data_IF_110574336675
#
_entry.id   IF_110574336675
#
_cell.length_a   1.000
_cell.length_b   1.000
_cell.length_c   1.000
_cell.angle_alpha   90.00
_cell.angle_beta   90.00
_cell.angle_gamma   90.00
#
_symmetry.space_group_name_H-M   'P 1'
#
loop_
_entity.id
_entity.type
_entity.pdbx_description
1 polymer ?
#
# COMPACT_ATOMS: atom_id res chain seq x y z
N UNK A 1 -2.31 3.34 -20.33
CA UNK A 1 -0.95 3.91 -19.89
C UNK A 1 -0.36 3.15 -18.80
N UNK A 2 -0.26 1.87 -19.30
CA UNK A 2 0.21 0.73 -18.25
C UNK A 2 1.73 1.20 -17.51
N UNK A 3 2.07 1.29 -16.31
CA UNK A 3 2.85 1.29 -16.07
C UNK A 3 3.62 0.43 -15.96
N UNK A 4 4.39 0.45 -17.00
CA UNK A 4 5.65 -0.88 -17.10
C UNK A 4 6.42 -0.22 -16.26
N UNK A 5 6.44 -0.12 -14.55
CA UNK A 5 6.77 -0.52 -13.38
C UNK A 5 7.94 -1.67 -13.74
N UNK A 6 9.36 -1.19 -14.32
CA UNK A 6 10.55 -2.22 -14.68
C UNK A 6 10.30 -3.67 -14.17
N UNK A 7 9.64 -4.92 -14.78
CA UNK A 7 10.00 -6.47 -14.45
C UNK A 7 11.57 -6.74 -14.27
N UNK A 8 12.13 -5.99 -12.92
CA UNK A 8 13.10 -6.37 -11.88
C UNK A 8 13.11 -7.73 -12.19
N UNK A 9 13.98 -8.24 -12.94
CA UNK A 9 14.40 -9.97 -13.17
C UNK A 9 14.39 -10.48 -11.38
N UNK A 10 13.58 -11.49 -11.49
CA UNK A 10 13.47 -11.67 -10.27
C UNK A 10 15.17 -12.43 -9.55
N UNK A 11 15.15 -11.15 -8.90
CA UNK A 11 16.36 -11.77 -8.23
C UNK A 11 16.97 -12.92 -6.92
N UNK A 12 16.77 -13.91 -7.19
CA UNK A 12 16.35 -15.27 -6.24
C UNK A 12 16.89 -15.12 -4.43
N UNK A 13 17.60 -14.17 -4.69
CA UNK A 13 18.61 -14.15 -3.37
C UNK A 13 18.04 -12.80 -2.78
N UNK A 14 17.23 -11.54 -3.63
CA UNK A 14 16.70 -10.97 -2.65
C UNK A 14 14.92 -11.53 -2.39
N UNK A 15 14.20 -12.14 -3.42
CA UNK A 15 13.20 -12.81 -3.16
C UNK A 15 13.85 -13.91 -1.68
N UNK A 16 14.48 -14.50 -1.86
CA UNK A 16 14.88 -15.78 -0.77
C UNK A 16 15.12 -14.67 0.88
N UNK A 17 15.65 -13.55 0.39
CA UNK A 17 15.97 -13.04 2.14
C UNK A 17 14.22 -12.47 2.20
N UNK A 18 13.47 -12.04 1.26
CA UNK A 18 12.26 -11.31 1.90
C UNK A 18 11.43 -12.40 2.11
N UNK A 19 11.11 -13.69 1.34
CA UNK A 19 10.73 -14.89 2.07
C UNK A 19 11.02 -15.34 3.67
N UNK A 20 11.95 -15.45 3.84
CA UNK A 20 12.76 -15.61 5.45
C UNK A 20 12.38 -13.96 6.21
N UNK A 21 12.26 -12.58 5.53
CA UNK A 21 11.51 -11.70 6.25
C UNK A 21 10.33 -12.04 6.90
N UNK A 22 9.39 -12.69 6.08
CA UNK A 22 8.05 -12.99 6.25
C UNK A 22 7.77 -14.05 7.09
N UNK A 23 9.00 -15.37 6.81
CA UNK A 23 9.04 -16.32 8.17
C UNK A 23 8.90 -15.69 9.55
N UNK A 24 10.12 -15.04 9.66
CA UNK A 24 10.44 -14.62 11.06
C UNK A 24 9.36 -13.76 11.38
N UNK A 25 8.46 -13.12 10.34
CA UNK A 25 7.17 -12.25 10.56
C UNK A 25 6.23 -13.15 11.56
N UNK A 26 5.91 -14.49 10.93
CA UNK A 26 5.28 -15.10 11.23
C UNK A 26 5.23 -15.74 12.52
N UNK A 27 6.79 -15.65 13.01
CA UNK A 27 7.24 -15.98 14.31
C UNK A 27 7.21 -14.79 15.44
N UNK A 28 6.50 -13.99 15.17
CA UNK A 28 6.66 -12.49 15.49
C UNK A 28 7.73 -11.27 16.10
N UNK A 29 8.97 -11.93 14.83
CA UNK A 29 9.83 -10.88 15.07
C UNK A 29 9.66 -9.88 14.62
N UNK A 30 9.83 -8.31 15.52
CA UNK A 30 9.63 -7.10 14.70
C UNK A 30 10.49 -6.25 14.21
N UNK A 31 11.87 -7.22 14.11
CA UNK A 31 13.11 -6.71 13.55
C UNK A 31 13.09 -7.24 12.22
N UNK A 32 12.82 -8.47 11.61
CA UNK A 32 12.17 -8.99 10.66
C UNK A 32 10.86 -7.86 9.72
N UNK A 33 10.22 -7.66 10.39
CA UNK A 33 8.97 -6.39 10.11
C UNK A 33 9.95 -4.84 9.50
N UNK A 34 10.92 -4.59 9.94
CA UNK A 34 11.84 -3.51 9.68
C UNK A 34 12.65 -3.78 8.93
N UNK A 35 13.17 -4.70 8.12
CA UNK A 35 13.83 -5.60 7.27
C UNK A 35 12.95 -5.39 6.26
N UNK A 36 11.67 -5.87 6.10
CA UNK A 36 11.15 -6.08 5.29
C UNK A 36 10.77 -5.01 4.69
N UNK A 37 10.44 -3.76 5.60
CA UNK A 37 9.81 -2.33 5.22
C UNK A 37 10.93 -1.66 4.51
N UNK A 38 11.86 -1.58 4.63
CA UNK A 38 13.11 -0.96 4.07
C UNK A 38 13.55 -2.38 2.35
N UNK A 39 13.34 -3.24 2.60
CA UNK A 39 13.36 -3.74 1.23
C UNK A 39 12.12 -3.27 0.36
N UNK A 40 10.52 -3.47 1.14
CA UNK A 40 9.73 -3.33 -0.32
C UNK A 40 9.09 -1.61 0.13
N UNK A 41 9.72 -0.96 0.59
CA UNK A 41 9.27 0.80 0.58
C UNK A 41 9.19 0.95 -0.52
N UNK A 42 10.20 1.32 -1.21
CA UNK A 42 10.37 1.72 -2.20
C UNK A 42 9.75 1.17 -3.89
N UNK A 43 8.89 -0.22 -3.82
CA UNK A 43 8.45 -0.41 -4.86
C UNK A 43 6.77 -0.43 -4.27
N UNK A 44 6.26 -0.80 -2.72
CA UNK A 44 5.12 -0.48 -2.17
C UNK A 44 4.70 0.50 -2.49
N UNK A 45 5.02 1.78 -2.02
CA UNK A 45 4.97 3.11 -2.25
C UNK A 45 5.00 3.74 -3.38
N UNK A 46 5.93 3.57 -4.61
CA UNK A 46 5.56 3.55 -6.19
C UNK A 46 4.33 3.14 -6.67
N UNK A 47 3.96 2.21 -6.04
CA UNK A 47 3.20 1.03 -6.93
C UNK A 47 1.91 1.75 -6.38
N UNK A 48 1.53 2.26 -4.90
CA UNK A 48 0.30 2.51 -4.12
C UNK A 48 0.08 4.16 -4.42
N UNK A 49 1.10 4.95 -4.51
CA UNK A 49 1.21 6.64 -5.28
C UNK A 49 0.35 6.35 -6.97
N UNK A 50 0.91 5.04 -7.72
CA UNK A 50 0.54 5.22 -8.76
C UNK A 50 -1.12 4.81 -8.95
N UNK A 51 -1.48 4.03 -8.15
CA UNK A 51 -3.51 3.86 -7.46
C UNK A 51 -3.80 5.11 -7.45
N UNK A 52 -3.42 5.31 -5.91
CA UNK A 52 -4.08 6.21 -5.94
C UNK A 52 -3.97 8.31 -5.87
N UNK A 53 -3.19 8.59 -6.92
CA UNK A 53 -2.26 9.59 -7.18
C UNK A 53 -2.32 10.88 -5.70
N UNK A 54 -2.37 10.64 -4.95
CA UNK A 54 -1.95 11.32 -3.50
C UNK A 54 -1.11 11.08 -2.86
N UNK A 55 0.24 11.69 -2.16
CA UNK A 55 0.80 11.05 -1.83
C UNK A 55 1.16 10.46 -0.26
N UNK A 56 0.10 11.64 0.34
CA UNK A 56 -0.78 11.24 1.92
C UNK A 56 -0.84 10.04 1.89
N UNK A 57 -2.26 9.23 1.29
CA UNK A 57 -2.97 8.15 0.98
C UNK A 57 -1.90 7.19 0.62
N UNK A 58 -0.63 7.46 0.34
CA UNK A 58 0.19 6.49 -0.29
C UNK A 58 1.18 6.01 0.48
N UNK A 59 1.48 7.00 1.83
CA UNK A 59 2.49 6.77 2.56
C UNK A 59 1.43 5.89 3.51
N UNK A 60 0.18 6.54 3.93
CA UNK A 60 -0.45 5.38 4.67
C UNK A 60 -1.11 3.94 4.41
N UNK A 61 -1.19 3.97 3.00
CA UNK A 61 -1.24 2.63 2.46
C UNK A 61 0.19 1.85 2.91
N UNK A 62 1.42 2.66 2.45
CA UNK A 62 2.19 1.46 2.70
C UNK A 62 2.75 1.37 3.91
N UNK A 63 2.18 2.14 5.09
CA UNK A 63 2.40 1.72 6.40
C UNK A 63 1.01 0.38 7.00
N UNK A 64 0.22 0.50 6.94
CA UNK A 64 -1.35 -0.03 6.33
C UNK A 64 -0.79 -1.77 5.66
N UNK A 65 -0.38 -1.44 4.78
CA UNK A 65 0.62 -2.63 4.20
C UNK A 65 1.51 -3.77 5.09
N UNK A 66 2.55 -3.11 5.51
CA UNK A 66 3.33 -3.33 6.27
C UNK A 66 2.48 -4.20 7.79
N UNK A 67 1.28 -3.27 8.59
CA UNK A 67 0.62 -4.20 9.30
C UNK A 67 0.14 -5.56 8.61
N UNK A 68 -0.40 -5.32 7.88
CA UNK A 68 -1.37 -6.44 7.04
C UNK A 68 -0.35 -7.50 6.43
N UNK A 69 0.95 -7.12 6.35
CA UNK A 69 2.00 -8.30 6.21
C UNK A 69 2.27 -9.03 7.28
N UNK A 70 2.70 -8.39 8.73
CA UNK A 70 2.25 -8.83 10.13
C UNK A 70 1.18 -9.44 10.33
N UNK A 71 0.09 -9.00 10.12
CA UNK A 71 -1.24 -9.73 10.33
C UNK A 71 -1.57 -11.17 9.63
N UNK A 72 -0.79 -11.31 8.08
CA UNK A 72 -1.26 -12.39 7.22
C UNK A 72 0.03 -12.93 7.18
N UNK A 73 1.15 -12.94 7.53
CA UNK A 73 2.43 -13.42 7.61
C UNK A 73 2.25 -15.16 8.06
N UNK A 74 1.50 -14.97 9.08
CA UNK A 74 1.15 -16.97 9.65
C UNK A 74 0.78 -17.76 8.34
N UNK A 75 -0.09 -17.46 7.48
CA UNK A 75 -0.96 -17.51 6.43
C UNK A 75 0.26 -17.76 5.29
N UNK A 76 1.08 -17.20 5.23
CA UNK A 76 1.69 -16.96 3.88
C UNK A 76 2.71 -18.24 3.55
N UNK A 77 2.73 -19.04 1.88
CA UNK A 77 2.92 -19.84 1.60
C UNK A 77 3.79 -19.31 0.79
N UNK A 78 5.11 -19.97 0.51
CA UNK A 78 6.63 -19.96 -0.37
C UNK A 78 5.97 -20.11 -1.62
N UNK A 79 6.26 -19.04 -2.48
CA UNK A 79 6.03 -19.40 -3.87
C UNK A 79 6.81 -18.90 -4.69
N UNK A 80 8.30 -18.65 -4.23
CA UNK A 80 9.33 -17.95 -5.34
C UNK A 80 9.22 -16.45 -5.75
N UNK A 81 7.99 -15.50 -5.19
CA UNK A 81 7.23 -14.20 -5.71
C UNK A 81 7.04 -13.33 -4.57
N UNK A 82 7.36 -13.30 -2.97
CA UNK A 82 6.94 -12.48 -1.88
C UNK A 82 6.80 -11.26 -2.34
N UNK A 83 7.66 -10.44 -2.98
CA UNK A 83 7.19 -8.68 -3.31
C UNK A 83 5.31 -9.06 -4.00
N UNK A 84 5.71 -10.03 -4.88
CA UNK A 84 3.89 -9.95 -5.72
C UNK A 84 2.86 -9.91 -4.72
N UNK A 85 3.12 -10.88 -3.80
CA UNK A 85 1.84 -10.93 -2.31
C UNK A 85 2.29 -9.53 -1.73
N UNK A 86 3.11 -8.90 -1.52
CA UNK A 86 3.31 -7.35 -0.92
C UNK A 86 2.19 -6.45 -1.50
N UNK A 87 2.25 -6.70 -3.10
CA UNK A 87 2.30 -5.88 -4.40
C UNK A 87 0.43 -5.93 -4.21
N UNK A 88 -0.06 -7.11 -3.49
CA UNK A 88 -1.37 -7.79 -3.96
C UNK A 88 -1.84 -7.17 -2.42
N UNK A 89 -1.03 -7.44 -1.27
CA UNK A 89 -2.07 -6.86 -0.06
C UNK A 89 -2.10 -5.36 -0.39
N UNK A 90 -1.09 -4.53 -1.13
CA UNK A 90 -1.06 -3.21 -1.28
C UNK A 90 -2.24 -2.50 -2.32
N UNK A 91 -2.43 -3.26 -3.45
CA UNK A 91 -3.21 -3.14 -4.10
C UNK A 91 -4.78 -3.31 -3.80
N UNK A 92 -5.04 -4.40 -2.68
CA UNK A 92 -6.10 -4.46 -2.20
C UNK A 92 -6.45 -2.98 -0.85
N UNK A 93 -5.41 -2.39 -0.20
CA UNK A 93 -5.88 -1.33 0.35
C UNK A 93 -5.88 0.06 -0.47
N UNK A 94 -4.80 0.26 -1.33
CA UNK A 94 -5.52 1.09 -2.46
C UNK A 94 -6.68 0.99 -2.98
N UNK A 95 -7.29 0.18 -3.43
CA UNK A 95 -8.75 -0.26 -4.02
C UNK A 95 -9.71 0.34 -2.84
N UNK A 96 -9.13 -0.54 -1.75
CA UNK A 96 -10.14 -0.11 -0.37
C UNK A 96 -9.94 1.38 -0.41
N UNK A 97 -8.79 2.18 0.02
CA UNK A 97 -8.92 3.65 0.37
C UNK A 97 -9.82 4.72 -1.46
N UNK A 98 -9.55 4.04 -2.32
CA UNK A 98 -10.91 5.18 -3.60
C UNK A 98 -11.66 4.76 -3.50
N UNK A 99 -12.64 3.12 -2.86
CA UNK A 99 -13.64 3.52 -2.79
C UNK A 99 -14.32 4.26 -1.61
N UNK A 100 -13.68 4.70 -0.24
CA UNK A 100 -14.24 5.45 0.60
C UNK A 100 -14.04 6.90 0.37
N UNK A 101 -13.16 6.87 -0.48
CA UNK A 101 -13.12 8.75 -0.92
C UNK A 101 -14.48 8.37 -2.20
N UNK A 102 -14.45 7.82 -2.58
CA UNK A 102 -15.90 7.41 -3.81
C UNK A 102 -17.11 7.92 -3.08
N UNK A 103 -17.40 7.55 -1.81
CA UNK A 103 -18.13 7.64 -0.78
C UNK A 103 -18.37 9.05 -0.02
N UNK A 104 -17.09 9.91 -0.01
CA UNK A 104 -17.28 10.75 0.81
C UNK A 104 -17.30 11.74 -0.56
N UNK A 105 -18.01 12.35 -1.13
CA UNK A 105 -18.32 13.29 -1.73
C UNK A 105 -17.68 15.00 -1.06
N UNK A 106 -16.48 15.77 -1.11
CA UNK A 106 -16.67 16.89 -0.41
C UNK A 106 -17.64 17.28 -0.89
N UNK A 107 -18.05 17.71 0.71
CA UNK A 107 -19.37 18.75 0.97
C UNK A 107 -18.51 20.23 0.10
N UNK A 108 -19.30 20.25 -1.49
CA UNK A 108 -19.18 21.60 -1.73
C UNK A 108 -19.20 22.86 -0.29
N UNK A 109 -18.57 23.26 -0.59
CA UNK A 109 -18.45 24.68 0.64
C UNK A 109 -19.57 25.58 -0.24
N UNK A 110 -20.54 25.19 0.09
CA UNK A 110 -21.95 26.11 -0.16
C UNK A 110 -21.18 27.46 -0.06
N UNK A 111 -20.69 28.62 -0.76
CA UNK A 111 -20.73 29.83 -0.21
C UNK A 111 -21.77 30.85 0.43
N UNK A 112 -21.98 30.35 1.42
CA UNK A 112 -23.94 30.73 2.45
C UNK A 112 -23.37 32.79 2.16
N UNK A 113 -21.86 33.59 1.45
CA UNK A 113 -21.93 34.60 1.64
C UNK A 113 -23.20 34.78 -0.04
N UNK A 114 -22.23 34.29 -0.74
CA UNK A 114 -23.63 34.38 -1.87
C UNK A 114 -24.98 34.46 -1.52
N UNK A 115 -25.54 33.51 -0.90
CA UNK A 115 -26.91 33.34 -0.62
C UNK A 115 -27.33 34.09 0.06
N UNK A 116 -26.56 34.99 0.64
CA UNK A 116 -27.34 35.87 1.65
C UNK A 116 -27.19 37.07 1.04
N UNK A 117 -26.59 37.34 0.13
CA UNK A 117 -26.29 38.28 -0.56
C UNK A 117 -27.51 38.82 -1.25
N UNK A 118 -28.42 37.93 -1.56
CA UNK A 118 -29.44 38.04 -2.81
C UNK A 118 -30.72 37.94 -2.16
N UNK A 119 -30.90 38.01 -0.27
CA UNK A 119 -31.89 38.83 0.37
C UNK A 119 -32.53 40.21 0.37
N UNK A 120 -33.33 40.22 -0.63
CA UNK A 120 -33.49 41.31 -0.30
C UNK A 120 -34.27 42.24 0.86
#
# INVERSE_FOLDING_TARGET
MIFCMTVAEPDPDADAALEDCIARIAGGDKDALADLYNRTRPAVYGFALSIVKNAHDAEDILHDACLQVWNAAGGYRRQGKPMAWVLTITRNLAISRLREHGRTEPLVQEDWQDRLADNP
#
